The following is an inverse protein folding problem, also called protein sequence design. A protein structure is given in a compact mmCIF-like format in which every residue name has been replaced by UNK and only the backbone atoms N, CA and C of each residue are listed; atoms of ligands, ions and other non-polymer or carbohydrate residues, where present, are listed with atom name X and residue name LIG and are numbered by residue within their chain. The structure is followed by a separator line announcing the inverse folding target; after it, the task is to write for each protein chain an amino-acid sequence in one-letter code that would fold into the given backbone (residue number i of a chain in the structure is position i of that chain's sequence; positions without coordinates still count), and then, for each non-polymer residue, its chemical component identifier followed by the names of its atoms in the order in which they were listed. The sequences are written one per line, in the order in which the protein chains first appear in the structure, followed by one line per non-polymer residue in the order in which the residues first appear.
data_IF_844651410281
#
_entry.id   IF_844651410281
#
_cell.length_a   1.000
_cell.length_b   1.000
_cell.length_c   1.000
_cell.angle_alpha   90.00
_cell.angle_beta   90.00
_cell.angle_gamma   90.00
#
_symmetry.space_group_name_H-M   'P 1'
#
loop_
_entity.id
_entity.type
_entity.pdbx_description
1 polymer ?
#
# COMPACT_ATOMS: atom_id res chain seq x y z
N UNK A 1 -26.37 32.25 -29.32
CA UNK A 1 -25.11 33.41 -29.35
C UNK A 1 -25.26 33.90 -27.83
N UNK A 2 -24.72 33.29 -26.81
CA UNK A 2 -24.38 33.67 -25.68
C UNK A 2 -23.66 34.59 -25.03
N UNK A 3 -24.27 35.36 -24.28
CA UNK A 3 -23.82 36.74 -24.13
C UNK A 3 -21.88 36.88 -23.80
N UNK A 4 -21.24 38.13 -24.32
CA UNK A 4 -19.78 38.04 -24.18
C UNK A 4 -18.96 37.68 -23.03
N UNK A 5 -19.50 37.82 -21.74
CA UNK A 5 -19.51 37.77 -20.59
C UNK A 5 -19.17 36.26 -20.19
N UNK A 6 -20.00 35.06 -20.70
CA UNK A 6 -19.98 33.80 -20.01
C UNK A 6 -18.65 33.69 -21.13
N UNK A 7 -18.36 33.78 -22.36
CA UNK A 7 -17.57 33.32 -23.00
C UNK A 7 -16.20 33.65 -22.66
N UNK A 8 -15.81 34.67 -22.21
CA UNK A 8 -14.64 34.82 -21.63
C UNK A 8 -14.13 34.02 -19.75
N UNK A 9 -15.42 33.90 -19.35
CA UNK A 9 -15.25 32.91 -18.42
C UNK A 9 -15.04 31.24 -18.60
N UNK A 10 -15.72 30.90 -19.68
CA UNK A 10 -15.33 29.60 -20.33
C UNK A 10 -13.75 29.69 -20.95
N UNK A 11 -13.35 30.49 -21.55
CA UNK A 11 -12.09 30.29 -22.12
C UNK A 11 -10.87 30.59 -20.50
N UNK A 12 -11.03 31.15 -19.69
CA UNK A 12 -10.71 31.56 -18.54
C UNK A 12 -10.30 29.81 -17.60
N UNK A 13 -11.43 29.41 -17.52
CA UNK A 13 -11.77 27.88 -17.21
C UNK A 13 -10.65 26.94 -18.21
N UNK A 14 -11.10 27.07 -19.44
CA UNK A 14 -10.34 26.60 -20.61
C UNK A 14 -8.55 26.83 -20.35
N UNK A 15 -8.52 27.69 -19.93
CA UNK A 15 -6.64 28.15 -19.78
C UNK A 15 -6.27 27.53 -18.64
N UNK A 16 -6.94 27.53 -17.74
CA UNK A 16 -6.48 27.20 -16.54
C UNK A 16 -6.20 25.68 -16.24
N UNK A 17 -7.16 24.85 -17.25
CA UNK A 17 -7.14 22.97 -17.60
C UNK A 17 -6.04 22.77 -18.19
N UNK A 18 -5.33 23.76 -18.88
CA UNK A 18 -4.47 23.25 -19.40
C UNK A 18 -3.01 23.24 -19.34
N UNK A 19 -3.00 23.85 -18.03
CA UNK A 19 -1.36 23.61 -17.42
C UNK A 19 -1.40 23.28 -16.10
N UNK A 20 -2.40 22.46 -15.69
CA UNK A 20 -1.89 21.97 -14.94
C UNK A 20 -2.20 20.12 -14.07
N UNK A 21 -1.42 19.47 -14.45
CA UNK A 21 -1.23 18.01 -14.00
C UNK A 21 -1.32 18.00 -12.54
N UNK A 22 -2.44 17.75 -12.14
CA UNK A 22 -2.95 17.52 -10.83
C UNK A 22 -2.07 16.44 -10.47
N UNK A 23 -1.71 16.43 -9.32
CA UNK A 23 -0.84 15.58 -8.45
C UNK A 23 -1.34 14.20 -7.95
N UNK A 24 -1.08 12.92 -8.03
CA UNK A 24 -1.81 12.15 -7.32
C UNK A 24 -2.33 11.81 -5.67
N UNK A 25 -1.00 12.82 -5.17
CA UNK A 25 -1.53 12.98 -3.64
C UNK A 25 -2.52 14.63 -3.60
N UNK A 26 -2.81 15.02 -4.24
CA UNK A 26 -3.82 15.93 -3.87
C UNK A 26 -5.07 15.37 -4.38
N UNK A 27 -5.01 14.65 -5.39
CA UNK A 27 -6.37 13.51 -5.94
C UNK A 27 -6.98 12.95 -4.65
N UNK A 28 -5.73 12.26 -3.98
CA UNK A 28 -5.96 11.14 -2.84
C UNK A 28 -6.79 12.15 -1.50
N UNK A 29 -6.06 13.23 -1.03
CA UNK A 29 -6.00 14.02 -0.49
C UNK A 29 -7.78 14.34 -0.75
N UNK A 30 -8.23 14.57 -1.68
CA UNK A 30 -9.71 15.21 -2.11
C UNK A 30 -10.36 13.89 -1.51
N UNK A 31 -9.93 12.78 -2.03
CA UNK A 31 -11.16 11.92 -2.09
C UNK A 31 -11.05 11.23 -0.43
N UNK A 32 -9.94 11.52 0.43
CA UNK A 32 -9.77 11.17 1.40
C UNK A 32 -10.80 12.11 2.53
N UNK A 33 -11.11 13.33 1.79
CA UNK A 33 -11.75 14.25 2.64
C UNK A 33 -13.41 13.63 2.33
N UNK A 34 -13.56 13.83 1.55
CA UNK A 34 -14.76 13.77 0.70
C UNK A 34 -15.38 12.01 1.24
N UNK A 35 -14.57 11.27 1.30
CA UNK A 35 -15.09 9.76 1.75
C UNK A 35 -15.84 10.14 3.57
N UNK A 36 -16.17 10.61 3.64
CA UNK A 36 -17.29 11.04 4.80
C UNK A 36 -18.30 11.57 4.42
N UNK A 37 -20.01 10.57 4.57
CA UNK A 37 -21.42 11.12 4.32
C UNK A 37 -21.22 12.55 5.03
N UNK A 38 -20.71 12.78 5.68
CA UNK A 38 -21.11 14.32 6.23
C UNK A 38 -20.21 15.70 5.47
N UNK A 39 -19.05 15.01 5.54
CA UNK A 39 -17.91 16.16 4.38
C UNK A 39 -18.80 15.95 3.22
N UNK A 40 -19.01 14.91 2.41
CA UNK A 40 -19.48 15.36 1.38
C UNK A 40 -20.94 15.84 1.08
N UNK A 41 -21.70 15.64 2.09
CA UNK A 41 -22.62 16.89 2.37
C UNK A 41 -22.56 18.36 2.24
N UNK A 42 -21.79 18.41 3.24
CA UNK A 42 -21.46 19.75 3.47
C UNK A 42 -21.15 20.10 1.96
N UNK A 43 -19.80 19.58 1.07
CA UNK A 43 -19.27 20.25 0.05
C UNK A 43 -20.24 20.31 -0.89
N UNK A 44 -21.32 19.51 -1.14
CA UNK A 44 -22.08 19.48 -2.25
C UNK A 44 -23.27 20.59 -1.59
N UNK A 45 -23.43 20.99 -0.50
CA UNK A 45 -24.47 22.24 -0.35
C UNK A 45 -23.82 23.33 -0.64
N UNK A 46 -21.92 23.53 -0.98
CA UNK A 46 -21.44 24.58 -1.00
C UNK A 46 -21.46 24.61 -2.18
N UNK A 47 -21.48 23.54 -3.13
CA UNK A 47 -21.45 23.52 -4.75
C UNK A 47 -22.84 24.11 -5.33
N UNK A 48 -23.85 23.66 -4.77
CA UNK A 48 -25.26 23.89 -4.73
C UNK A 48 -25.60 26.01 -4.61
N UNK A 49 -24.32 26.17 -3.88
CA UNK A 49 -24.44 27.73 -3.97
C UNK A 49 -23.29 28.51 -4.21
N UNK A 50 -22.77 27.84 -5.21
CA UNK A 50 -21.58 28.77 -5.81
C UNK A 50 -21.98 29.51 -6.92
N UNK A 51 -21.60 30.66 -6.58
CA UNK A 51 -19.96 31.14 -6.30
C UNK A 51 -20.19 31.82 -5.23
N UNK A 52 -21.30 32.20 -4.38
CA UNK A 52 -21.82 33.14 -3.51
C UNK A 52 -21.47 32.50 -2.13
N UNK A 53 -21.24 30.91 -2.07
CA UNK A 53 -21.31 30.24 -0.43
C UNK A 53 -22.28 30.56 0.29
N UNK A 54 -21.92 30.35 1.65
CA UNK A 54 -22.63 30.32 2.41
C UNK A 54 -22.10 30.48 4.25
N UNK A 55 -22.48 31.01 4.87
CA UNK A 55 -22.31 31.38 5.94
C UNK A 55 -22.67 29.88 7.20
N UNK A 56 -21.16 29.78 8.12
CA UNK A 56 -21.18 28.30 9.42
C UNK A 56 -23.00 28.19 9.82
N UNK A 57 -23.25 29.26 9.98
CA UNK A 57 -25.01 28.78 10.56
C UNK A 57 -26.03 28.73 9.94
N UNK A 58 -26.12 29.15 8.39
CA UNK A 58 -26.79 28.51 7.59
C UNK A 58 -26.17 27.11 7.23
N UNK A 59 -25.24 26.84 6.92
CA UNK A 59 -24.52 25.06 6.78
C UNK A 59 -25.63 24.06 8.49
N UNK A 60 -25.06 25.08 9.13
CA UNK A 60 -25.37 24.30 9.95
C UNK A 60 -26.85 23.56 10.32
N UNK A 61 -27.85 25.15 9.81
CA UNK A 61 -29.29 24.89 9.95
C UNK A 61 -29.59 23.90 8.79
N UNK A 62 -29.08 23.80 7.36
CA UNK A 62 -29.41 22.98 6.31
C UNK A 62 -29.60 21.52 6.05
N UNK A 63 -28.36 21.57 7.03
CA UNK A 63 -27.60 19.83 7.09
C UNK A 63 -27.91 19.46 8.44
N UNK A 64 -28.63 20.21 9.29
CA UNK A 64 -29.14 19.62 10.75
C UNK A 64 -27.65 19.40 11.31
N UNK A 65 -26.37 19.81 11.39
CA UNK A 65 -25.38 19.80 11.97
C UNK A 65 -24.97 20.60 13.21
N UNK A 66 -24.66 20.01 14.25
CA UNK A 66 -24.61 21.13 15.54
C UNK A 66 -23.13 21.80 15.38
N UNK A 67 -23.39 23.44 15.50
CA UNK A 67 -21.77 24.11 15.16
C UNK A 67 -20.60 23.96 15.78
N UNK A 68 -20.57 23.08 16.73
CA UNK A 68 -19.00 22.13 17.33
C UNK A 68 -18.82 21.54 16.60
N UNK A 69 -19.54 20.26 15.90
CA UNK A 69 -19.25 19.10 15.07
C UNK A 69 -18.86 19.80 13.39
N UNK A 70 -19.86 20.73 12.80
CA UNK A 70 -19.33 21.42 11.25
C UNK A 70 -18.44 21.97 11.37
N UNK A 71 -17.76 22.90 12.10
CA UNK A 71 -16.40 23.54 12.47
C UNK A 71 -15.37 22.34 12.65
N UNK A 72 -15.32 20.96 12.71
CA UNK A 72 -14.41 20.22 12.70
C UNK A 72 -14.38 19.82 11.07
N UNK A 73 -15.46 19.61 10.93
CA UNK A 73 -15.61 19.15 9.28
C UNK A 73 -15.11 20.15 8.19
N UNK A 74 -14.99 21.27 8.44
CA UNK A 74 -15.22 22.91 7.25
C UNK A 74 -13.65 22.45 7.52
N UNK A 75 -13.04 22.26 8.93
CA UNK A 75 -11.33 22.37 8.70
C UNK A 75 -10.79 21.44 8.21
N UNK A 76 -11.40 20.50 8.27
CA UNK A 76 -10.76 19.41 7.66
C UNK A 76 -11.28 19.02 5.58
N UNK A 77 -12.55 19.94 5.46
CA UNK A 77 -12.61 20.19 3.58
C UNK A 77 -11.55 21.18 3.32
N UNK A 78 -11.91 22.21 4.44
CA UNK A 78 -10.27 22.93 3.88
C UNK A 78 -8.93 22.66 3.62
N UNK A 79 -8.60 21.79 4.53
CA UNK A 79 -7.46 21.09 4.67
C UNK A 79 -6.96 20.08 3.14
N UNK A 80 -8.17 20.17 2.60
CA UNK A 80 -7.87 19.24 1.10
C UNK A 80 -8.14 20.63 -0.13
N UNK A 81 -8.15 22.15 0.32
CA UNK A 81 -8.58 22.72 -0.29
C UNK A 81 -9.59 22.81 -1.41
N UNK A 82 -10.30 22.14 -1.04
CA UNK A 82 -11.85 21.89 -1.77
C UNK A 82 -12.56 23.35 -1.28
N UNK A 83 -12.71 23.43 -0.13
CA UNK A 83 -13.04 24.54 0.46
C UNK A 83 -12.36 26.07 0.83
N UNK A 84 -12.50 26.98 0.33
CA UNK A 84 -12.38 28.10 1.11
C UNK A 84 -12.86 29.12 1.84
N UNK A 85 -12.42 30.26 2.68
CA UNK A 85 -12.67 31.13 3.99
C UNK A 85 -12.76 32.31 3.40
N UNK A 86 -13.75 32.93 3.54
CA UNK A 86 -13.41 34.85 3.91
C UNK A 86 -14.20 34.94 5.22
N UNK A 87 -13.63 36.14 5.55
CA UNK A 87 -13.98 36.44 6.66
C UNK A 87 -14.79 38.09 6.54
N UNK A 88 -16.16 37.80 6.74
CA UNK A 88 -17.15 39.03 6.35
C UNK A 88 -17.73 39.30 7.59
N UNK A 89 -17.01 40.50 7.93
CA UNK A 89 -17.52 41.34 9.50
C UNK A 89 -17.25 40.00 10.55
N UNK A 90 -18.33 39.91 11.18
CA UNK A 90 -18.34 39.17 12.37
C UNK A 90 -19.11 37.30 11.68
N UNK A 91 -18.96 37.09 10.61
CA UNK A 91 -19.22 35.91 9.90
C UNK A 91 -18.14 35.32 9.25
N UNK A 92 -18.17 34.03 9.24
CA UNK A 92 -17.01 33.73 8.39
C UNK A 92 -17.92 32.75 7.08
N UNK A 93 -17.57 33.06 5.73
CA UNK A 93 -18.55 32.59 4.37
C UNK A 93 -17.23 31.37 3.73
N UNK A 94 -18.09 29.93 3.62
CA UNK A 94 -17.41 29.04 2.83
C UNK A 94 -17.90 29.40 2.21
N UNK A 95 -17.02 29.11 0.60
CA UNK A 95 -17.04 28.58 -0.70
C UNK A 95 -16.53 27.41 -1.16
N UNK A 96 -16.81 26.57 -2.40
CA UNK A 96 -16.72 25.68 -2.93
C UNK A 96 -15.39 26.01 -3.86
N UNK A 97 -14.51 25.19 -3.73
CA UNK A 97 -13.21 25.12 -5.10
C UNK A 97 -13.89 24.56 -6.03
N UNK A 98 -14.71 25.12 -7.07
CA UNK A 98 -15.13 24.52 -8.46
C UNK A 98 -14.37 24.05 -9.39
N UNK A 99 -12.94 24.91 -9.52
CA UNK A 99 -11.63 24.35 -10.19
C UNK A 99 -11.12 23.66 -9.36
N UNK A 100 -10.61 22.90 -8.65
CA UNK A 100 -10.69 22.02 -7.68
C UNK A 100 -11.20 20.54 -8.17
N UNK A 101 -12.27 20.67 -8.43
CA UNK A 101 -13.29 19.40 -7.85
C UNK A 101 -13.24 19.30 -9.57
N UNK A 102 -13.30 20.33 -10.05
CA UNK A 102 -13.56 19.55 -11.88
C UNK A 102 -12.26 19.18 -12.25
N UNK A 103 -10.86 19.67 -11.80
CA UNK A 103 -9.45 19.29 -11.92
C UNK A 103 -9.73 17.71 -11.33
N UNK A 104 -10.35 17.52 -10.35
CA UNK A 104 -10.27 15.84 -9.80
C UNK A 104 -11.46 15.10 -10.64
N UNK A 105 -12.27 15.63 -11.17
CA UNK A 105 -12.73 14.35 -12.40
C UNK A 105 -12.01 14.67 -13.15
N UNK A 106 -11.54 15.45 -14.35
CA UNK A 106 -10.51 15.51 -14.75
C UNK A 106 -9.48 14.76 -15.39
N UNK A 107 -9.13 14.34 -14.14
CA UNK A 107 -7.57 13.37 -13.25
C UNK A 107 -8.44 12.26 -13.59
N UNK A 108 -9.39 11.38 -12.81
CA UNK A 108 -10.02 10.77 -12.60
C UNK A 108 -10.37 10.02 -14.02
N UNK A 109 -10.82 11.12 -14.97
CA UNK A 109 -11.02 10.54 -16.41
C UNK A 109 -10.24 10.82 -17.79
N UNK A 110 -9.09 11.21 -17.51
CA UNK A 110 -7.97 11.33 -18.07
C UNK A 110 -7.17 10.21 -18.91
N UNK A 111 -7.83 8.78 -18.32
CA UNK A 111 -7.00 7.82 -18.95
C UNK A 111 -7.98 6.75 -19.40
N UNK A 112 -9.95 6.79 -18.87
CA UNK A 112 -10.60 6.08 -18.74
C UNK A 112 -10.88 5.82 -20.66
N UNK A 113 -10.67 6.37 -21.44
CA UNK A 113 -10.32 5.56 -23.61
C UNK A 113 -9.18 5.72 -24.16
N UNK A 114 -8.28 5.80 -23.35
CA UNK A 114 -6.80 5.52 -23.81
C UNK A 114 -6.21 6.79 -24.99
N UNK A 115 -7.16 7.72 -25.31
CA UNK A 115 -6.94 8.54 -26.11
C UNK A 115 -7.87 8.06 -27.16
N UNK A 116 -8.52 7.36 -27.10
CA UNK A 116 -10.20 6.80 -28.15
C UNK A 116 -11.24 6.76 -28.10
N UNK A 117 -12.17 8.60 -28.06
CA UNK A 117 -13.38 8.95 -27.74
C UNK A 117 -14.37 7.69 -28.05
N UNK A 118 -14.04 6.78 -29.24
CA UNK A 118 -14.87 5.88 -29.41
C UNK A 118 -15.33 4.49 -28.26
N UNK A 119 -14.41 4.60 -27.63
CA UNK A 119 -14.66 3.48 -26.18
C UNK A 119 -15.51 4.07 -24.99
N UNK A 120 -15.54 6.06 -24.66
CA UNK A 120 -16.43 6.26 -23.93
C UNK A 120 -17.98 6.34 -24.59
N UNK A 121 -18.46 6.47 -25.90
CA UNK A 121 -19.61 6.77 -26.47
C UNK A 121 -20.71 5.74 -25.63
N UNK A 122 -20.50 4.35 -25.44
CA UNK A 122 -21.61 3.68 -25.21
C UNK A 122 -21.72 4.04 -23.32
N UNK A 123 -20.78 4.57 -22.58
CA UNK A 123 -21.20 4.71 -21.40
C UNK A 123 -21.62 6.43 -20.75
N UNK A 124 -21.68 6.81 -22.14
CA UNK A 124 -22.33 8.20 -22.19
C UNK A 124 -23.42 8.06 -22.39
N UNK A 125 -24.24 7.14 -23.47
CA UNK A 125 -25.13 7.15 -23.64
C UNK A 125 -26.09 6.19 -22.20
N UNK A 126 -25.58 5.29 -22.02
CA UNK A 126 -26.12 4.70 -20.53
C UNK A 126 -26.33 6.05 -19.49
N UNK A 127 -25.59 6.34 -19.28
CA UNK A 127 -25.19 7.20 -17.88
C UNK A 127 -25.80 8.22 -18.03
N UNK A 128 -27.14 8.96 -19.07
CA UNK A 128 -27.28 10.02 -18.89
C UNK A 128 -26.74 11.07 -19.16
N UNK A 129 -25.51 11.01 -19.29
CA UNK A 129 -23.77 12.07 -18.83
C UNK A 129 -24.13 13.10 -20.46
N UNK A 130 -24.59 14.40 -20.74
CA UNK A 130 -24.20 15.25 -21.57
C UNK A 130 -22.96 15.05 -22.07
N UNK A 131 -22.93 14.88 -23.78
CA UNK A 131 -21.34 15.26 -24.46
C UNK A 131 -20.90 16.27 -24.40
N UNK A 132 -21.57 17.32 -23.27
CA UNK A 132 -20.72 18.47 -23.48
C UNK A 132 -20.07 18.46 -22.24
N UNK A 133 -20.12 17.47 -21.07
CA UNK A 133 -19.24 17.42 -20.04
C UNK A 133 -18.03 16.80 -20.38
N UNK A 134 -18.23 15.81 -21.29
CA UNK A 134 -16.73 15.03 -21.54
C UNK A 134 -16.09 15.55 -22.48
N UNK A 135 -16.41 16.62 -23.37
CA UNK A 135 -15.80 16.60 -24.08
C UNK A 135 -14.23 17.30 -24.11
N UNK A 136 -14.61 18.14 -22.94
CA UNK A 136 -13.27 18.34 -22.00
C UNK A 136 -12.22 17.17 -21.87
N UNK A 137 -12.89 16.31 -21.39
CA UNK A 137 -12.05 14.51 -21.12
C UNK A 137 -10.99 14.20 -22.09
N UNK A 138 -11.89 14.34 -23.63
CA UNK A 138 -11.61 13.48 -24.74
C UNK A 138 -11.08 14.19 -25.55
N UNK A 139 -10.62 15.65 -25.68
CA UNK A 139 -9.95 16.37 -26.51
C UNK A 139 -8.56 15.69 -26.25
N UNK A 140 -7.87 15.16 -27.01
CA UNK A 140 -6.74 15.32 -27.31
C UNK A 140 -5.22 15.78 -27.63
N UNK A 141 -4.75 16.04 -26.24
CA UNK A 141 -3.35 17.20 -26.61
C UNK A 141 -2.78 16.07 -27.27
N UNK A 142 -2.86 17.07 -28.73
CA UNK A 142 -1.61 16.62 -29.90
C UNK A 142 -0.24 17.23 -29.01
N UNK A 143 0.47 16.58 -28.69
CA UNK A 143 1.58 16.24 -28.01
C UNK A 143 2.25 16.57 -29.60
N UNK A 144 3.30 16.98 -30.10
CA UNK A 144 3.50 17.46 -31.24
C UNK A 144 4.76 16.25 -31.02
N UNK A 145 4.74 15.21 -32.40
CA UNK A 145 5.39 13.93 -33.34
C UNK A 145 7.00 15.53 -33.67
N UNK A 146 7.61 15.47 -32.57
CA UNK A 146 9.38 16.14 -32.84
C UNK A 146 10.09 15.82 -32.11
N UNK A 147 9.97 14.64 -31.47
CA UNK A 147 11.38 13.94 -30.51
C UNK A 147 11.37 12.63 -31.16
N UNK A 148 11.38 12.36 -32.85
CA UNK A 148 12.21 10.94 -33.64
C UNK A 148 13.68 11.19 -33.18
N UNK A 149 13.86 9.92 -32.46
CA UNK A 149 15.32 9.46 -32.37
C UNK A 149 16.21 10.08 -31.68
N UNK A 150 15.93 9.31 -30.44
CA UNK A 150 17.27 8.98 -29.17
C UNK A 150 16.46 8.05 -27.93
N UNK A 151 17.37 6.95 -28.56
CA UNK A 151 17.34 6.18 -27.10
C UNK A 151 16.12 5.06 -27.45
N UNK A 152 16.60 3.92 -27.45
CA UNK A 152 16.21 2.45 -26.98
C UNK A 152 15.83 2.43 -25.49
N UNK A 153 14.30 2.52 -24.70
CA UNK A 153 13.79 2.52 -23.47
C UNK A 153 13.88 1.81 -23.22
N UNK A 154 14.55 1.83 -21.52
CA UNK A 154 14.34 0.76 -20.43
C UNK A 154 12.65 0.80 -19.91
N UNK A 155 12.02 -0.01 -20.57
CA UNK A 155 10.68 -0.20 -19.98
C UNK A 155 10.56 -0.81 -18.02
N UNK A 156 11.10 0.70 -17.80
CA UNK A 156 10.80 0.76 -15.93
C UNK A 156 9.26 0.67 -15.68
N UNK A 157 9.01 -0.39 -15.64
CA UNK A 157 7.45 -0.50 -14.68
C UNK A 157 7.37 0.45 -13.42
N UNK A 158 6.22 1.37 -13.58
CA UNK A 158 5.86 2.21 -12.72
C UNK A 158 5.62 1.34 -11.42
N UNK A 159 6.11 2.63 -10.14
CA UNK A 159 6.17 1.87 -9.03
C UNK A 159 4.55 1.61 -8.37
N UNK A 160 3.57 1.99 -9.21
CA UNK A 160 2.12 1.23 -8.99
C UNK A 160 1.99 0.04 -9.96
N UNK A 161 2.43 -0.15 -10.85
CA UNK A 161 2.44 -1.31 -11.67
C UNK A 161 2.96 -2.32 -10.88
N UNK A 162 4.26 -2.39 -10.31
CA UNK A 162 5.08 -3.10 -9.37
C UNK A 162 3.78 -3.24 -8.56
N UNK A 163 3.27 -2.19 -7.37
CA UNK A 163 2.51 -2.71 -6.60
C UNK A 163 1.29 -3.34 -6.93
N UNK A 164 0.55 -3.03 -7.53
CA UNK A 164 -0.77 -4.16 -8.63
C UNK A 164 -0.37 -5.16 -9.20
N UNK A 165 0.80 -5.87 -9.79
CA UNK A 165 1.24 -6.80 -10.03
C UNK A 165 1.42 -7.70 -8.88
N UNK A 166 2.05 -7.07 -7.56
CA UNK A 166 1.66 -7.88 -5.89
C UNK A 166 0.43 -7.80 -5.11
N UNK A 167 0.14 -6.94 -5.34
CA UNK A 167 -1.38 -7.02 -4.90
C UNK A 167 -2.18 -8.13 -5.51
N UNK A 168 -2.09 -8.11 -6.35
CA UNK A 168 -3.16 -9.04 -7.57
C UNK A 168 -2.41 -10.72 -7.33
N UNK A 169 -1.06 -10.76 -7.21
CA UNK A 169 -0.61 -11.94 -7.21
C UNK A 169 -1.28 -12.71 -5.68
N UNK A 170 -0.98 -11.57 -4.67
CA UNK A 170 -0.92 -12.24 -3.24
C UNK A 170 -2.35 -12.29 -3.14
N UNK A 171 -3.68 -11.51 -3.74
CA UNK A 171 -5.18 -11.75 -3.61
C UNK A 171 -5.18 -13.13 -4.10
N UNK A 172 -4.49 -13.28 -5.04
CA UNK A 172 -5.24 -14.80 -5.78
C UNK A 172 -4.75 -16.02 -4.90
N UNK A 173 -3.26 -15.89 -4.11
CA UNK A 173 -3.07 -16.77 -3.11
C UNK A 173 -4.03 -16.89 -1.84
N UNK A 174 -4.70 -15.72 -1.27
CA UNK A 174 -5.81 -15.23 -0.48
C UNK A 174 -7.08 -16.46 -0.99
N UNK A 175 -7.44 -16.39 -2.16
CA UNK A 175 -8.75 -16.67 -2.42
C UNK A 175 -8.61 -18.06 -3.37
N UNK A 176 -7.15 -18.68 -2.93
CA UNK A 176 -7.05 -20.39 -3.64
C UNK A 176 -6.94 -20.26 -4.75
N UNK A 177 -7.05 -19.35 -5.75
CA UNK A 177 -6.91 -19.32 -6.82
C UNK A 177 -5.58 -19.44 -7.31
N UNK A 178 -4.53 -19.40 -6.72
CA UNK A 178 -2.62 -19.70 -7.02
C UNK A 178 -2.39 -19.98 -5.65
N UNK A 179 -1.57 -20.92 -5.95
CA UNK A 179 -1.12 -21.65 -4.71
C UNK A 179 0.36 -20.60 -4.83
N UNK A 180 0.85 -20.18 -3.40
CA UNK A 180 1.87 -19.34 -3.15
C UNK A 180 3.26 -20.36 -3.80
N UNK A 181 3.93 -20.07 -4.78
CA UNK A 181 5.24 -20.76 -5.17
C UNK A 181 4.55 -22.04 -6.88
N UNK A 182 3.58 -22.18 -6.52
CA UNK A 182 3.10 -23.35 -7.78
C UNK A 182 2.05 -23.30 -8.63
N UNK A 183 2.28 -23.80 -9.82
CA UNK A 183 1.54 -24.09 -10.74
C UNK A 183 0.74 -25.31 -10.82
N UNK A 184 -0.15 -25.52 -11.60
CA UNK A 184 -1.44 -26.58 -12.19
C UNK A 184 -0.87 -27.64 -11.69
N UNK A 185 -0.46 -28.48 -10.69
CA UNK A 185 -0.87 -30.09 -10.90
C UNK A 185 -0.45 -30.12 -9.21
N UNK A 186 -2.08 -31.45 -8.87
CA UNK A 186 -1.84 -31.56 -7.39
C UNK A 186 -1.10 -32.43 -7.32
N UNK A 187 0.08 -31.99 -6.93
CA UNK A 187 1.58 -33.15 -6.86
C UNK A 187 2.48 -32.24 -5.52
N UNK A 188 2.92 -33.00 -4.66
CA UNK A 188 2.88 -32.44 -3.16
C UNK A 188 3.15 -30.77 -3.45
N UNK A 189 2.42 -30.96 -2.37
CA UNK A 189 2.22 -29.46 -1.72
C UNK A 189 3.37 -29.52 -0.72
N UNK A 190 4.36 -28.74 -0.68
CA UNK A 190 5.27 -28.29 0.52
C UNK A 190 4.17 -27.86 1.60
N UNK A 191 4.37 -28.58 3.08
CA UNK A 191 3.23 -28.60 4.04
C UNK A 191 3.86 -27.46 4.84
N UNK A 192 2.75 -26.36 4.60
CA UNK A 192 2.99 -24.81 5.34
C UNK A 192 3.92 -25.03 6.49
N UNK A 193 2.76 -26.04 7.43
CA UNK A 193 3.80 -26.38 8.73
C UNK A 193 5.36 -27.15 8.62
N UNK A 194 5.52 -27.93 7.52
CA UNK A 194 6.86 -28.39 7.53
C UNK A 194 8.04 -26.99 7.07
N UNK A 195 7.59 -25.70 6.22
CA UNK A 195 8.05 -24.73 5.99
C UNK A 195 8.65 -23.72 7.21
N UNK A 196 7.03 -23.94 7.97
CA UNK A 196 7.58 -22.42 9.20
C UNK A 196 8.63 -23.33 9.86
N UNK A 197 8.26 -24.75 10.54
CA UNK A 197 9.77 -25.54 11.31
C UNK A 197 10.86 -25.30 10.52
N UNK A 198 11.15 -25.37 9.68
CA UNK A 198 12.22 -25.01 8.89
C UNK A 198 12.91 -24.02 9.08
N UNK A 199 12.30 -22.86 9.01
CA UNK A 199 12.46 -21.54 9.35
C UNK A 199 12.37 -20.99 10.89
N UNK A 200 12.35 -22.04 11.84
CA UNK A 200 12.45 -22.13 13.11
C UNK A 200 11.15 -21.90 13.76
N UNK A 201 10.24 -21.94 13.80
CA UNK A 201 8.81 -22.00 13.90
C UNK A 201 8.74 -23.17 15.18
N UNK A 202 7.98 -23.08 16.38
CA UNK A 202 8.23 -24.54 17.16
C UNK A 202 6.84 -25.03 16.86
N UNK A 203 6.66 -26.48 17.00
CA UNK A 203 5.34 -27.23 16.71
C UNK A 203 4.40 -26.63 17.46
N UNK A 204 4.44 -26.16 18.71
CA UNK A 204 3.50 -26.12 19.90
C UNK A 204 3.26 -24.39 19.54
N UNK A 205 3.55 -23.50 19.13
CA UNK A 205 3.09 -22.45 18.38
C UNK A 205 2.59 -23.00 17.45
N UNK A 206 2.80 -23.29 16.21
CA UNK A 206 2.05 -23.90 15.27
C UNK A 206 0.58 -23.74 14.94
N UNK A 207 0.54 -25.34 16.44
CA UNK A 207 -0.66 -25.90 16.80
C UNK A 207 -1.76 -25.02 17.30
N UNK A 208 -1.64 -24.02 18.03
CA UNK A 208 -2.19 -22.93 18.51
C UNK A 208 -2.63 -21.98 17.35
N UNK A 209 -2.16 -21.56 16.46
CA UNK A 209 -2.30 -20.75 15.33
C UNK A 209 -3.83 -21.12 14.79
N UNK A 210 -4.53 -19.98 13.91
CA UNK A 210 -6.21 -20.21 13.74
C UNK A 210 -5.60 -20.77 11.96
N UNK A 211 -7.01 -21.79 11.96
CA UNK A 211 -6.43 -22.43 10.37
C UNK A 211 -6.46 -21.73 9.58
N UNK A 212 -5.45 -22.02 8.62
CA UNK A 212 -5.38 -21.48 7.28
C UNK A 212 -4.70 -19.71 7.65
N UNK A 213 -3.91 -19.45 8.74
CA UNK A 213 -2.96 -18.36 8.50
C UNK A 213 -2.21 -18.33 8.26
N UNK A 214 -1.03 -19.76 8.36
CA UNK A 214 -0.07 -20.27 7.68
C UNK A 214 -0.25 -20.63 6.43
N UNK A 215 0.27 -19.82 5.59
CA UNK A 215 -0.32 -19.83 3.97
C UNK A 215 1.79 -20.44 3.41
N UNK A 216 2.43 -20.72 4.39
CA UNK A 216 4.01 -21.07 3.48
C UNK A 216 4.70 -19.90 2.72
N UNK A 217 4.42 -18.64 3.44
CA UNK A 217 4.69 -17.64 2.81
C UNK A 217 6.25 -17.20 3.49
N UNK A 218 6.53 -17.57 4.68
CA UNK A 218 8.06 -17.04 5.45
C UNK A 218 9.36 -18.07 5.02
N UNK A 219 9.93 -16.66 4.99
CA UNK A 219 11.90 -16.36 4.53
C UNK A 219 12.29 -16.79 6.17
N UNK A 220 11.66 -16.67 7.51
CA UNK A 220 12.26 -16.47 8.44
C UNK A 220 11.45 -16.56 9.46
N UNK A 221 12.14 -16.10 11.06
CA UNK A 221 11.18 -16.04 12.39
C UNK A 221 11.50 -14.88 12.80
N UNK A 222 10.78 -13.77 12.80
CA UNK A 222 11.02 -12.56 12.77
C UNK A 222 10.25 -12.14 14.32
N UNK A 223 9.68 -12.95 14.91
CA UNK A 223 9.04 -13.03 16.17
C UNK A 223 9.58 -14.03 17.16
N UNK A 224 10.21 -14.30 16.91
CA UNK A 224 11.28 -14.91 17.83
C UNK A 224 12.67 -14.58 18.00
N UNK A 225 13.11 -13.81 16.94
CA UNK A 225 14.39 -12.84 16.71
C UNK A 225 14.03 -11.52 17.63
N UNK A 226 12.37 -11.15 17.63
CA UNK A 226 12.23 -10.03 17.71
C UNK A 226 12.37 -9.90 19.91
N UNK A 227 12.40 -11.35 20.18
CA UNK A 227 12.58 -11.69 21.42
C UNK A 227 11.08 -10.65 22.24
N UNK A 228 9.65 -10.80 21.96
CA UNK A 228 8.63 -9.88 22.39
C UNK A 228 8.55 -10.37 23.74
N UNK A 229 7.74 -9.24 24.92
CA UNK A 229 8.01 -8.82 26.16
C UNK A 229 6.69 -8.84 26.00
N UNK A 230 5.71 -8.98 27.08
CA UNK A 230 4.66 -8.66 27.63
C UNK A 230 4.07 -7.14 27.57
N UNK A 231 2.87 -6.57 27.50
CA UNK A 231 2.65 -5.11 27.23
C UNK A 231 3.31 -4.38 26.35
N UNK A 232 3.89 -4.64 25.29
CA UNK A 232 4.43 -4.24 23.95
C UNK A 232 3.45 -4.04 23.05
N UNK A 233 3.51 -2.63 22.12
CA UNK A 233 2.82 -2.26 20.81
C UNK A 233 3.59 -2.98 20.01
N UNK A 234 3.22 -4.14 18.85
CA UNK A 234 3.83 -4.67 18.02
C UNK A 234 3.61 -4.01 16.69
N UNK A 235 4.02 -4.00 15.62
CA UNK A 235 3.19 -3.85 14.35
C UNK A 235 3.58 -4.92 13.45
N UNK A 236 2.99 -5.40 13.02
CA UNK A 236 3.50 -6.72 11.57
C UNK A 236 2.86 -5.99 10.65
N UNK A 237 4.34 -6.09 9.05
CA UNK A 237 4.31 -5.26 8.41
C UNK A 237 3.87 -6.58 6.96
N UNK A 238 2.96 -6.50 6.10
CA UNK A 238 2.39 -7.36 5.17
C UNK A 238 1.67 -8.61 5.93
N UNK A 239 0.98 -8.29 7.06
CA UNK A 239 0.69 -9.41 8.03
C UNK A 239 -0.16 -10.38 6.99
N UNK A 240 -0.80 -10.83 6.12
CA UNK A 240 -1.21 -12.05 5.22
C UNK A 240 -2.39 -12.16 6.34
N UNK A 241 -2.41 -13.38 6.22
CA UNK A 241 -3.81 -13.96 7.10
C UNK A 241 -3.24 -13.65 8.37
N UNK A 242 -2.39 -13.26 8.84
CA UNK A 242 -1.74 -13.18 10.31
C UNK A 242 -1.36 -14.12 10.93
N UNK A 243 -0.50 -14.31 9.98
CA UNK A 243 0.60 -15.71 10.77
C UNK A 243 1.33 -15.30 11.66
N UNK A 244 2.28 -14.48 11.63
CA UNK A 244 3.38 -13.53 12.84
C UNK A 244 2.31 -12.63 13.65
N UNK A 245 0.93 -12.00 13.42
CA UNK A 245 0.19 -11.40 14.55
C UNK A 245 -0.18 -12.00 15.56
N UNK A 246 -0.66 -13.14 15.21
CA UNK A 246 -1.30 -13.75 16.31
C UNK A 246 -0.28 -15.02 16.99
N UNK A 247 1.24 -15.18 16.66
CA UNK A 247 2.14 -15.30 17.79
C UNK A 247 2.50 -14.28 18.69
N UNK A 248 2.88 -12.82 17.53
CA UNK A 248 3.33 -12.13 18.06
C UNK A 248 2.51 -11.92 19.90
N UNK A 249 0.93 -11.90 19.52
CA UNK A 249 -0.20 -11.55 20.55
C UNK A 249 0.01 -12.40 21.10
N UNK A 250 0.26 -13.52 21.41
CA UNK A 250 0.42 -14.40 22.40
C UNK A 250 1.76 -14.00 23.25
N UNK A 251 2.86 -13.69 22.62
CA UNK A 251 4.21 -13.12 23.37
C UNK A 251 4.10 -11.75 23.98
N UNK A 252 3.29 -10.80 23.89
CA UNK A 252 2.80 -9.72 24.30
C UNK A 252 1.71 -9.23 25.50
N UNK A 253 1.30 -10.65 25.11
CA UNK A 253 -0.22 -10.68 26.20
C UNK A 253 -1.30 -9.78 26.31
N UNK A 254 -2.38 -9.98 27.19
CA UNK A 254 -3.45 -8.85 27.74
C UNK A 254 -3.18 -7.64 27.56
N UNK A 255 -2.48 -6.95 28.31
CA UNK A 255 -1.71 -6.05 28.21
C UNK A 255 -0.66 -5.14 26.77
N UNK A 256 -0.86 -6.37 25.86
CA UNK A 256 0.05 -5.52 24.89
C UNK A 256 -0.67 -5.83 23.77
N UNK A 257 -0.30 -5.15 22.65
CA UNK A 257 -1.28 -5.12 21.24
C UNK A 257 -0.68 -5.58 20.53
N UNK A 258 -1.00 -6.12 18.94
CA UNK A 258 -0.27 -6.36 18.01
C UNK A 258 -1.17 -5.51 16.51
N UNK A 259 -1.00 -5.20 15.97
CA UNK A 259 -1.42 -4.94 14.36
C UNK A 259 -0.40 -4.96 13.34
N UNK A 260 -1.63 -5.72 12.46
CA UNK A 260 -1.12 -6.30 11.11
C UNK A 260 -1.38 -5.15 10.59
N UNK A 261 -0.69 -4.99 9.01
CA UNK A 261 -1.05 -4.25 8.34
C UNK A 261 -0.62 -4.61 6.77
N UNK A 262 -1.45 -4.65 6.10
CA UNK A 262 -1.64 -5.96 4.86
C UNK A 262 -2.32 -4.29 3.83
N UNK A 263 -1.47 -4.44 2.21
CA UNK A 263 -2.60 -3.79 1.25
C UNK A 263 -3.25 -4.47 0.59
N UNK A 264 -3.49 -5.54 1.06
CA UNK A 264 -4.22 -6.77 0.22
C UNK A 264 -5.51 -6.91 0.69
N UNK A 265 -6.71 -6.55 0.59
CA UNK A 265 -8.02 -6.73 0.81
C UNK A 265 -8.22 -8.30 1.08
N UNK A 266 -8.35 -9.05 0.82
CA UNK A 266 -8.57 -10.51 0.77
C UNK A 266 -7.90 -11.47 1.75
N UNK A 267 -6.66 -10.81 2.10
CA UNK A 267 -5.40 -11.03 2.83
C UNK A 267 -5.76 -10.92 4.59
N UNK A 268 -6.92 -9.44 4.56
CA UNK A 268 -7.09 -8.72 5.51
C UNK A 268 -8.42 -9.67 5.84
N UNK A 269 -9.05 -10.09 4.84
CA UNK A 269 -10.46 -10.83 5.20
C UNK A 269 -10.27 -11.93 5.85
N UNK A 270 -9.51 -12.49 5.15
CA UNK A 270 -8.94 -13.89 5.72
C UNK A 270 -8.57 -13.79 7.07
N UNK A 271 -7.59 -12.64 7.60
CA UNK A 271 -6.88 -12.50 8.72
C UNK A 271 -7.89 -12.50 9.75
N UNK A 272 -8.77 -11.10 9.62
CA UNK A 272 -10.19 -10.67 10.56
C UNK A 272 -10.83 -11.96 11.04
N UNK A 273 -11.35 -12.87 9.83
CA UNK A 273 -11.93 -13.85 10.21
C UNK A 273 -11.42 -14.83 10.96
N UNK A 274 -10.15 -15.15 11.16
CA UNK A 274 -9.91 -15.88 11.99
C UNK A 274 -9.34 -15.47 13.34
N UNK A 275 -9.92 -13.96 14.00
CA UNK A 275 -9.82 -13.33 15.28
C UNK A 275 -10.73 -13.89 16.22
N UNK A 276 -11.54 -14.81 15.56
CA UNK A 276 -12.46 -15.18 16.69
C UNK A 276 -12.04 -16.70 17.23
N UNK A 277 -11.46 -17.44 15.98
CA UNK A 277 -10.47 -18.68 16.61
C UNK A 277 -9.33 -18.42 17.32
N UNK A 278 -8.96 -17.53 16.98
CA UNK A 278 -7.86 -17.35 17.79
C UNK A 278 -8.54 -16.85 19.46
N UNK A 279 -9.25 -16.07 19.72
CA UNK A 279 -9.66 -15.49 20.76
C UNK A 279 -10.31 -17.03 21.41
N UNK A 280 -11.00 -17.56 21.03
CA UNK A 280 -11.24 -19.13 21.42
C UNK A 280 -9.96 -20.07 22.12
N UNK A 281 -9.08 -20.46 21.32
CA UNK A 281 -7.85 -21.02 21.73
C UNK A 281 -7.31 -19.86 22.54
N UNK A 282 -6.66 -18.78 22.88
CA UNK A 282 -5.68 -18.18 23.61
C UNK A 282 -6.86 -17.25 24.73
N UNK A 283 -7.53 -17.27 24.64
CA UNK A 283 -8.21 -16.19 25.90
C UNK A 283 -8.48 -14.70 25.04
N UNK A 284 -7.45 -14.32 24.18
CA UNK A 284 -6.86 -13.25 24.38
C UNK A 284 -7.67 -12.12 23.42
N UNK A 285 -7.81 -10.74 23.52
CA UNK A 285 -8.22 -10.18 22.50
C UNK A 285 -7.15 -8.62 22.53
N UNK A 286 -6.02 -9.11 21.95
CA UNK A 286 -4.99 -7.95 21.69
C UNK A 286 -4.33 -7.59 20.45
N UNK A 287 -5.22 -8.21 19.35
CA UNK A 287 -4.60 -8.42 17.47
C UNK A 287 -5.92 -7.60 16.60
N UNK A 288 -5.65 -6.94 15.93
CA UNK A 288 -6.19 -6.10 14.62
C UNK A 288 -5.43 -6.38 13.57
N UNK A 289 -5.98 -5.77 12.34
CA UNK A 289 -5.96 -6.03 11.48
C UNK A 289 -6.26 -4.67 10.25
N UNK A 290 -5.41 -3.96 10.06
CA UNK A 290 -5.47 -2.46 9.35
C UNK A 290 -4.98 -2.64 7.68
N UNK A 291 -6.24 -2.15 6.79
CA UNK A 291 -5.42 -1.92 5.56
C UNK A 291 -4.49 -0.69 5.52
N UNK A 292 -3.68 -1.02 4.86
CA UNK A 292 -2.37 0.30 4.37
C UNK A 292 -1.24 -0.40 3.59
N UNK A 293 -0.71 0.84 2.63
CA UNK A 293 0.38 0.61 2.24
C UNK A 293 2.09 0.03 3.23
N UNK A 294 3.32 -0.52 3.46
CA UNK A 294 4.23 -0.16 4.25
C UNK A 294 4.86 1.09 3.81
N UNK A 295 4.98 1.80 2.24
CA UNK A 295 5.41 3.05 2.94
C UNK A 295 4.51 3.92 3.61
N UNK A 296 3.57 4.33 3.63
CA UNK A 296 2.52 5.24 4.28
C UNK A 296 1.70 3.87 5.62
N UNK A 297 2.21 4.10 6.64
CA UNK A 297 1.86 3.39 7.80
C UNK A 297 0.50 3.63 8.37
N UNK A 298 -0.95 2.62 8.34
CA UNK A 298 -1.91 3.52 9.47
C UNK A 298 -1.74 3.54 10.62
N UNK A 299 -0.95 3.75 11.15
CA UNK A 299 0.05 3.88 12.71
C UNK A 299 0.09 5.25 13.02
N UNK A 300 0.08 5.93 14.19
CA UNK A 300 0.72 7.39 14.57
C UNK A 300 2.31 7.34 15.11
N UNK A 301 3.16 8.35 14.67
CA UNK A 301 4.69 8.41 15.35
C UNK A 301 4.69 7.80 16.91
N UNK A 302 5.82 7.62 16.74
CA UNK A 302 6.48 6.91 18.23
C UNK A 302 5.57 6.69 18.82
N UNK A 303 4.52 5.05 18.43
CA UNK A 303 3.54 4.65 19.04
C UNK A 303 4.11 3.11 19.26
N UNK A 304 4.77 2.53 18.56
CA UNK A 304 5.01 1.38 18.71
C UNK A 304 6.42 0.87 18.81
N UNK A 305 6.62 0.10 20.20
CA UNK A 305 7.42 -0.70 20.23
C UNK A 305 8.88 -1.86 19.75
N UNK A 306 7.98 -2.15 18.80
CA UNK A 306 8.56 -3.26 18.20
C UNK A 306 7.90 -3.68 16.48
N UNK A 307 8.41 -3.39 15.52
CA UNK A 307 8.23 -3.98 14.05
C UNK A 307 8.52 -4.96 13.83
N UNK A 308 7.73 -5.80 13.23
CA UNK A 308 8.02 -7.21 12.42
C UNK A 308 7.68 -7.22 10.89
N UNK A 309 8.54 -7.60 10.34
CA UNK A 309 8.39 -7.89 8.82
C UNK A 309 8.99 -9.43 8.32
N UNK A 310 8.11 -10.17 7.51
CA UNK A 310 8.28 -11.16 7.19
C UNK A 310 8.25 -11.12 5.34
N UNK A 311 9.42 -11.11 4.93
CA UNK A 311 9.51 -11.39 3.32
C UNK A 311 8.54 -10.67 2.56
N UNK A 312 8.22 -9.36 3.46
CA UNK A 312 7.83 -8.28 2.60
C UNK A 312 8.40 -6.95 1.83
N UNK A 313 9.57 -6.35 2.58
CA UNK A 313 10.09 -5.01 2.31
C UNK A 313 10.44 -5.08 0.87
N UNK A 314 10.85 -5.96 0.32
CA UNK A 314 11.52 -6.60 -1.27
C UNK A 314 10.50 -6.32 -1.96
N UNK A 315 8.50 -6.34 -1.76
CA UNK A 315 7.97 -6.12 -2.80
C UNK A 315 8.03 -4.87 -2.91
N UNK A 316 8.53 -4.02 -1.88
CA UNK A 316 8.36 -2.42 -2.00
C UNK A 316 9.22 -1.90 -3.35
N UNK A 317 8.27 -1.10 -4.18
CA UNK A 317 8.98 -0.44 -4.96
C UNK A 317 10.04 0.73 -4.28
N UNK A 318 9.56 1.65 -2.73
CA UNK A 318 10.06 2.71 -2.22
C UNK A 318 11.15 2.02 -1.16
N UNK A 319 11.82 1.27 -1.14
CA UNK A 319 12.27 0.88 -0.02
C UNK A 319 12.46 1.89 1.58
N UNK A 320 13.89 3.22 1.12
CA UNK A 320 14.11 4.46 1.88
C UNK A 320 12.75 4.94 2.51
N UNK A 321 11.51 4.80 1.69
CA UNK A 321 9.85 5.21 2.41
C UNK A 321 9.55 4.30 3.53
N UNK A 322 9.73 3.00 3.56
CA UNK A 322 9.57 2.02 4.35
C UNK A 322 10.28 1.96 4.93
N UNK A 323 11.46 1.98 5.54
CA UNK A 323 12.42 2.29 6.45
C UNK A 323 12.31 3.65 7.12
N UNK A 324 11.87 4.42 6.70
CA UNK A 324 11.41 6.10 7.15
C UNK A 324 10.71 5.94 7.91
N UNK A 325 9.03 5.37 7.04
CA UNK A 325 8.00 4.84 8.21
C UNK A 325 8.35 4.13 9.23
N UNK A 326 8.63 2.70 9.11
CA UNK A 326 9.24 1.82 10.32
C UNK A 326 9.60 3.10 11.43
N UNK A 327 10.69 4.00 10.92
CA UNK A 327 11.88 4.63 11.84
C UNK A 327 10.75 5.36 12.74
N UNK A 328 9.71 5.93 11.57
CA UNK A 328 8.29 6.85 11.91
C UNK A 328 7.57 6.62 13.38
N UNK A 329 7.25 5.78 12.77
CA UNK A 329 5.90 4.66 13.86
C UNK A 329 6.89 3.83 15.02
N UNK A 330 8.23 3.59 15.47
CA UNK A 330 8.69 3.24 16.67
C UNK A 330 9.18 4.50 17.51
N UNK A 331 8.36 4.01 18.77
CA UNK A 331 9.31 4.68 20.07
C UNK A 331 10.78 4.72 20.22
N UNK A 332 11.19 6.24 20.44
CA UNK A 332 12.16 6.34 21.63
C UNK A 332 13.27 4.81 22.31
N UNK A 333 13.86 4.09 21.25
CA UNK A 333 14.60 2.84 21.59
C UNK A 333 13.74 1.46 21.38
N UNK A 334 12.53 1.73 20.70
CA UNK A 334 11.98 0.96 20.43
C UNK A 334 13.16 0.20 18.75
N UNK A 335 12.26 -1.29 18.06
CA UNK A 335 12.96 -1.93 17.96
C UNK A 335 12.15 -2.60 16.61
N UNK A 336 13.30 -2.75 15.00
CA UNK A 336 12.48 -3.40 13.63
C UNK A 336 13.03 -4.76 14.46
N UNK A 337 12.75 -6.07 13.55
CA UNK A 337 12.66 -7.10 13.06
C UNK A 337 12.57 -8.02 12.03
N UNK A 338 13.20 -8.22 11.04
CA UNK A 338 12.58 -8.34 9.58
C UNK A 338 13.20 -9.99 9.23
N UNK A 339 13.07 -10.79 8.77
CA UNK A 339 13.08 -11.42 7.81
C UNK A 339 12.68 -11.96 6.39
N UNK A 340 14.12 -11.34 5.45
CA UNK A 340 14.03 -10.98 4.22
C UNK A 340 14.54 -11.30 3.14
N UNK A 341 14.64 -11.47 2.11
CA UNK A 341 15.70 -12.52 1.03
C UNK A 341 16.61 -10.92 0.77
N UNK A 342 17.95 -11.26 0.95
CA UNK A 342 18.82 -10.13 -0.01
C UNK A 342 20.18 -11.17 -1.00
N UNK A 343 20.30 -9.98 -1.57
CA UNK A 343 21.09 -10.52 -2.50
C UNK A 343 22.83 -10.49 -2.01
N UNK A 344 23.89 -11.35 -2.30
CA UNK A 344 24.99 -11.61 -2.01
C UNK A 344 25.83 -10.95 -3.32
N UNK A 345 25.51 -11.11 -4.66
CA UNK A 345 25.57 -10.41 -6.10
C UNK A 345 24.06 -9.92 -6.69
N UNK A 346 24.66 -9.01 -7.74
CA UNK A 346 23.51 -8.52 -8.89
C UNK A 346 22.75 -9.41 -8.95
N UNK A 347 21.81 -9.81 -9.44
CA UNK A 347 21.19 -10.74 -10.31
C UNK A 347 21.03 -10.49 -11.37
N UNK A 348 21.24 -11.30 -12.63
CA UNK A 348 20.94 -11.31 -14.27
C UNK A 348 20.20 -10.74 -14.50
N UNK A 349 20.33 -9.82 -15.25
CA UNK A 349 18.78 -8.89 -15.72
C UNK A 349 17.07 -9.63 -16.32
N UNK A 350 18.03 -10.88 -17.00
CA UNK A 350 16.88 -11.85 -17.03
C UNK A 350 16.14 -12.24 -15.77
N UNK A 351 16.32 -12.63 -14.70
CA UNK A 351 15.64 -13.06 -13.57
C UNK A 351 15.08 -11.84 -13.23
N UNK A 352 15.55 -10.59 -12.84
CA UNK A 352 14.84 -9.60 -12.31
C UNK A 352 13.97 -9.05 -13.06
N UNK A 353 13.48 -9.40 -14.36
CA UNK A 353 12.62 -9.05 -15.33
C UNK A 353 11.26 -10.06 -14.98
N UNK A 354 11.10 -10.79 -14.28
CA UNK A 354 10.66 -11.93 -14.22
C UNK A 354 9.57 -11.28 -12.98
N UNK A 355 8.14 -11.55 -13.28
CA UNK A 355 6.94 -11.50 -13.04
C UNK A 355 6.80 -12.10 -11.48
N UNK A 356 7.12 -13.12 -12.17
CA UNK A 356 7.39 -14.78 -10.94
C UNK A 356 8.42 -14.77 -10.09
N UNK A 357 9.65 -13.83 -10.18
CA UNK A 357 10.60 -13.77 -9.34
C UNK A 357 10.38 -12.06 -8.05
N UNK A 358 9.51 -11.47 -9.03
CA UNK A 358 8.66 -9.94 -7.92
C UNK A 358 7.91 -10.37 -6.87
N UNK A 359 6.92 -10.98 -7.43
CA UNK A 359 6.18 -12.05 -6.66
C UNK A 359 6.45 -12.86 -4.91
N UNK A 360 7.68 -13.73 -5.60
CA UNK A 360 8.28 -13.94 -4.62
C UNK A 360 9.74 -13.75 -3.99
N UNK A 361 9.29 -12.23 -3.85
CA UNK A 361 10.49 -11.42 -3.27
C UNK A 361 12.14 -11.08 -3.92
N UNK A 362 12.08 -12.33 -4.85
CA UNK A 362 13.70 -12.37 -5.27
C UNK A 362 14.16 -11.28 -5.90
N UNK A 363 13.51 -10.89 -7.06
CA UNK A 363 13.84 -9.51 -7.98
C UNK A 363 13.49 -8.02 -7.22
N UNK A 364 13.25 -7.86 -6.06
CA UNK A 364 12.99 -6.93 -5.40
C UNK A 364 13.95 -7.01 -4.44
N UNK A 365 14.83 -7.79 -4.24
CA UNK A 365 15.79 -8.17 -2.72
C UNK A 365 17.26 -7.12 -3.41
N UNK A 366 17.90 -6.66 -2.36
CA UNK A 366 18.84 -5.85 -2.70
C UNK A 366 19.96 -6.49 -1.96
N UNK A 367 21.23 -5.89 -2.20
CA UNK A 367 22.44 -6.04 -1.36
C UNK A 367 22.43 -6.18 -0.42
N UNK A 368 23.10 -6.84 0.64
CA UNK A 368 23.19 -6.76 1.91
C UNK A 368 23.57 -5.93 2.19
N UNK A 369 24.90 -4.88 1.69
CA UNK A 369 25.42 -3.77 2.44
C UNK A 369 24.57 -2.57 1.74
N UNK A 370 23.66 -2.47 0.84
CA UNK A 370 22.57 -1.75 0.54
C UNK A 370 21.84 -1.72 1.49
N UNK A 371 21.17 -3.00 2.22
CA UNK A 371 19.99 -3.19 3.49
C UNK A 371 20.77 -2.36 4.40
N UNK A 372 22.59 -2.33 4.98
CA UNK A 372 22.73 -1.97 5.94
C UNK A 372 22.20 -0.02 5.39
N UNK A 373 22.45 0.25 3.92
CA UNK A 373 23.02 1.69 4.35
C UNK A 373 21.64 2.38 3.88
N UNK A 374 20.69 1.58 3.53
CA UNK A 374 19.00 2.29 3.73
C UNK A 374 18.68 2.20 5.54
N UNK A 375 19.19 1.50 6.45
CA UNK A 375 19.15 1.19 7.74
C UNK A 375 19.51 2.90 8.14
N UNK A 376 21.16 2.47 7.86
CA UNK A 376 21.72 4.24 8.73
C UNK A 376 21.02 5.58 7.88
N UNK A 377 20.47 5.32 6.79
CA UNK A 377 20.12 6.72 6.13
C UNK A 377 19.11 7.03 6.66
N UNK A 378 17.89 5.87 7.00
CA UNK A 378 16.52 6.28 8.15
C UNK A 378 17.16 6.63 9.26
N UNK A 379 18.44 6.35 9.95
CA UNK A 379 18.44 7.06 11.33
C UNK A 379 18.43 5.89 12.31
N UNK A 380 18.41 4.23 11.80
CA UNK A 380 18.44 3.17 12.73
C UNK A 380 19.65 2.97 13.56
N UNK A 381 20.19 2.45 14.78
CA UNK A 381 21.28 2.52 15.07
C UNK A 381 21.28 1.32 15.84
N UNK A 382 22.59 0.37 16.07
CA UNK A 382 22.64 -1.17 16.55
C UNK A 382 22.17 -2.07 15.75
N UNK A 383 22.84 -1.96 14.15
CA UNK A 383 22.86 -2.70 12.84
C UNK A 383 22.98 -3.68 12.97
N UNK A 384 22.28 -4.89 13.56
CA UNK A 384 22.82 -6.26 13.12
C UNK A 384 22.32 -7.18 11.73
N UNK A 385 22.96 -7.22 10.72
CA UNK A 385 22.65 -8.60 9.68
C UNK A 385 22.92 -9.73 9.77
N UNK A 386 22.08 -10.63 10.12
CA UNK A 386 22.55 -12.54 9.78
C UNK A 386 21.89 -12.59 8.80
N UNK A 387 23.25 -13.25 8.11
CA UNK A 387 22.52 -14.14 6.83
C UNK A 387 22.14 -15.59 6.90
N UNK A 388 21.21 -16.60 6.61
CA UNK A 388 21.17 -17.43 6.51
C UNK A 388 21.16 -18.44 5.62
N UNK A 389 22.42 -18.89 5.34
CA UNK A 389 22.33 -19.32 3.92
C UNK A 389 21.58 -20.56 3.81
N UNK A 390 21.42 -21.70 4.63
CA UNK A 390 20.67 -22.76 4.68
C UNK A 390 19.73 -23.06 4.31
N UNK A 391 18.56 -21.95 4.31
CA UNK A 391 17.09 -21.52 3.69
C UNK A 391 17.24 -21.69 2.17
N UNK A 392 17.82 -20.78 1.61
CA UNK A 392 17.98 -21.29 0.23
C UNK A 392 18.07 -22.41 0.20
N UNK A 393 19.23 -22.69 0.22
CA UNK A 393 20.14 -24.57 0.02
C UNK A 393 18.61 -25.44 -0.06
N UNK A 394 17.90 -25.32 1.43
CA UNK A 394 16.76 -26.16 1.72
C UNK A 394 15.73 -25.94 0.92
N UNK A 395 15.52 -25.09 0.14
CA UNK A 395 14.17 -24.58 -0.85
C UNK A 395 14.52 -25.14 -2.13
N UNK A 396 15.94 -25.54 -2.82
CA UNK A 396 16.37 -26.30 -3.97
C UNK A 396 15.56 -28.01 -3.70
N UNK A 397 15.94 -28.25 -2.46
CA UNK A 397 15.56 -29.90 -2.07
C UNK A 397 13.57 -29.61 -2.39
N UNK A 398 12.81 -28.83 -2.55
CA UNK A 398 11.52 -28.53 -1.98
C UNK A 398 10.58 -28.81 -3.12
N UNK A 399 11.75 -28.80 -4.11
CA UNK A 399 11.37 -28.86 -5.54
C UNK A 399 9.55 -27.29 -6.15
N UNK A 400 10.46 -26.51 -5.33
CA UNK A 400 9.64 -24.74 -5.94
C UNK A 400 9.61 -24.81 -7.32
N UNK A 401 8.46 -24.41 -8.01
CA UNK A 401 8.57 -24.64 -9.58
C UNK A 401 8.99 -23.11 -9.61
N UNK A 402 9.08 -22.18 -8.63
CA UNK A 402 9.86 -20.47 -8.68
C UNK A 402 11.66 -20.73 -8.93
N UNK A 403 11.77 -21.03 -7.84
CA UNK A 403 13.40 -21.53 -7.97
C UNK A 403 13.66 -22.36 -9.00
N UNK A 404 13.34 -23.40 -9.43
CA UNK A 404 13.44 -24.10 -10.65
C UNK A 404 13.36 -22.83 -12.12
N UNK A 405 12.38 -22.41 -12.32
CA UNK A 405 12.63 -21.21 -13.08
C UNK A 405 13.22 -20.42 -13.17
N UNK A 406 13.57 -20.20 -11.78
CA UNK A 406 15.16 -18.56 -12.02
C UNK A 406 16.33 -20.27 -12.18
N UNK A 407 16.38 -21.23 -11.59
CA UNK A 407 17.94 -21.65 -11.91
C UNK A 407 17.86 -22.57 -12.84
N UNK A 408 17.33 -22.53 -13.78
CA UNK A 408 17.10 -22.49 -15.51
C UNK A 408 17.40 -21.22 -16.21
N UNK A 409 17.19 -19.78 -15.77
CA UNK A 409 17.87 -18.96 -16.60
C UNK A 409 19.30 -18.08 -15.83
N UNK A 410 19.75 -18.92 -15.20
CA UNK A 410 20.93 -18.87 -14.14
C UNK A 410 22.34 -19.30 -15.10
N UNK A 411 23.57 -18.43 -15.13
CA UNK A 411 24.09 -18.61 -15.77
C UNK A 411 25.14 -20.41 -15.81
N UNK A 412 25.42 -20.76 -16.42
CA UNK A 412 25.98 -22.39 -16.49
C UNK A 412 27.20 -22.17 -15.28
N UNK A 413 26.72 -23.44 -14.17
CA UNK A 413 27.42 -23.88 -13.10
C UNK A 413 27.31 -22.65 -11.78
N UNK A 414 26.18 -22.13 -11.89
CA UNK A 414 25.57 -21.03 -10.92
C UNK A 414 24.50 -21.40 -10.17
N UNK A 415 24.39 -21.58 -8.68
CA UNK A 415 23.10 -21.84 -8.32
C UNK A 415 22.31 -20.43 -7.46
N UNK A 416 20.85 -20.77 -7.42
CA UNK A 416 20.13 -19.82 -6.72
C UNK A 416 20.85 -19.11 -5.38
N UNK A 417 22.13 -20.31 -4.51
CA UNK A 417 22.26 -19.61 -2.90
C UNK A 417 23.45 -19.34 -3.36
N UNK A 418 24.34 -18.66 -4.87
CA UNK A 418 25.31 -18.05 -4.74
C UNK A 418 24.63 -16.74 -5.00
N UNK A 419 23.61 -15.94 -5.20
CA UNK A 419 23.10 -14.92 -5.27
C UNK A 419 21.80 -14.58 -4.33
N UNK A 420 21.14 -15.35 -3.44
CA UNK A 420 20.08 -15.05 -2.49
C UNK A 420 20.33 -15.49 -1.71
N UNK A 421 20.09 -14.88 -0.47
CA UNK A 421 19.92 -15.55 1.30
C UNK A 421 19.27 -15.04 1.86
N UNK A 422 18.94 -15.72 2.76
CA UNK A 422 17.50 -15.38 3.84
C UNK A 422 18.71 -14.78 4.59
N UNK A 423 17.74 -13.15 5.19
CA UNK A 423 18.56 -12.20 5.83
C UNK A 423 17.64 -12.12 7.03
N UNK A 424 18.18 -12.02 8.14
CA UNK A 424 17.76 -11.19 9.14
C UNK A 424 18.44 -9.98 9.66
N UNK A 425 17.25 -9.06 10.02
CA UNK A 425 17.53 -7.85 10.34
C UNK A 425 17.15 -7.14 11.57
N UNK A 426 17.91 -6.74 12.43
CA UNK A 426 17.58 -6.45 13.66
C UNK A 426 18.52 -4.46 13.96
N UNK A 427 17.67 -3.46 13.72
CA UNK A 427 18.29 -2.62 14.35
C UNK A 427 17.10 -1.49 15.66
N UNK A 428 17.73 -0.35 15.93
CA UNK A 428 16.86 0.44 16.79
C UNK A 428 16.81 1.68 16.67
N UNK A 429 15.82 2.50 17.08
CA UNK A 429 15.32 3.99 16.59
C UNK A 429 16.16 4.20 17.61
#
# INVERSE_FOLDING_TARGET
MLPSKDRAHLDTIQLMLNNRTMKIKTATTVFEVLASEVRLSIFRLLVKYAPEGLVAGEISQMLDIPKTNLSFHLKNIMYSGLVSMEREGRNTRYRANIPLMLETIAYLASECCSGNSAHCQPYLTEGGIEQEFLSACCQKQTYNTEIKNMDTADKTKSSEDVKETVRAGYAAIATGQRSCCCSSQRSSQADPARLAAAVGYDAESLAKLPDGANMGLSCGNPVAIAALREGQTVVDLGSGGGFDVFQAGERVKASGRVIGVDMTPEMLAKARKNIEQYRQRTGLDNVEFRLGEIECLPVPDNSVDVVLSNCVINLSPDKPKVWREIYRVLKSGGKVSVSDLALLKPLPDNVRDMAAALVGCVAGAVLVEETKALLEKAGFTSIVLTPKPDYVRNMQDWNDPLYKQIAETLPQGEEMADYVVSLSIEARK
#
